data_IF_408653115874
#
_entry.id   IF_408653115874
#
_cell.length_a   1.000
_cell.length_b   1.000
_cell.length_c   1.000
_cell.angle_alpha   90.00
_cell.angle_beta   90.00
_cell.angle_gamma   90.00
#
_symmetry.space_group_name_H-M   'P 1'
#
loop_
_entity.id
_entity.type
_entity.pdbx_description
1 polymer ?
#
# COMPACT_ATOMS: atom_id res chain seq x y z
N UNK A 1 5.92 31.16 -2.18
CA UNK A 1 6.48 32.56 -2.22
C UNK A 1 6.46 33.49 -3.39
N UNK A 2 6.90 32.53 -4.17
CA UNK A 2 7.54 33.55 -5.54
C UNK A 2 6.27 34.04 -6.31
N UNK A 3 5.12 33.14 -6.51
CA UNK A 3 4.18 33.28 -6.40
C UNK A 3 3.56 34.08 -6.00
N UNK A 4 3.29 34.02 -4.85
CA UNK A 4 2.25 34.99 -4.10
C UNK A 4 2.99 36.65 -3.76
N UNK A 5 4.12 36.48 -3.67
CA UNK A 5 5.16 37.65 -4.35
C UNK A 5 4.65 38.47 -5.19
N UNK A 6 4.91 38.00 -6.45
CA UNK A 6 4.05 38.60 -8.09
C UNK A 6 3.00 38.64 -8.22
N UNK A 7 2.35 37.53 -7.57
CA UNK A 7 0.12 38.31 -7.74
C UNK A 7 0.15 39.59 -6.62
N UNK A 8 1.10 39.33 -5.46
CA UNK A 8 0.77 40.48 -4.26
C UNK A 8 0.93 41.93 -5.23
N UNK A 9 2.53 41.91 -6.19
CA UNK A 9 3.27 42.96 -6.39
C UNK A 9 2.10 42.85 -7.61
N UNK A 10 1.08 42.69 -8.61
CA UNK A 10 0.93 42.77 -9.83
C UNK A 10 -0.67 43.82 -9.14
N UNK A 11 -1.22 43.07 -8.21
CA UNK A 11 -2.55 44.30 -7.14
C UNK A 11 -1.95 44.99 -6.31
N UNK A 12 -0.66 45.30 -5.96
CA UNK A 12 -0.44 46.62 -5.66
C UNK A 12 -0.78 47.24 -6.50
N UNK A 13 0.01 47.41 -7.62
CA UNK A 13 0.51 48.48 -8.72
C UNK A 13 -1.20 48.56 -9.25
N UNK A 14 -2.18 47.36 -9.06
CA UNK A 14 -3.58 48.42 -9.41
C UNK A 14 -4.50 48.77 -8.41
N UNK A 15 -3.39 49.33 -7.42
CA UNK A 15 -4.48 50.32 -6.23
C UNK A 15 -4.97 49.10 -5.38
N UNK A 16 -5.22 48.24 -5.35
CA UNK A 16 -5.73 47.55 -4.45
C UNK A 16 -5.50 47.75 -2.30
N UNK A 17 -6.18 47.38 -1.70
CA UNK A 17 -5.93 47.57 -0.61
C UNK A 17 -5.45 45.95 -0.04
N UNK A 18 -4.84 46.39 0.97
CA UNK A 18 -3.97 44.47 1.18
C UNK A 18 -5.25 43.64 1.63
N UNK A 19 -6.04 43.82 2.04
CA UNK A 19 -7.25 43.26 2.40
C UNK A 19 -8.10 42.28 0.76
N UNK A 20 -7.95 43.47 0.28
CA UNK A 20 -8.50 42.71 -1.61
C UNK A 20 -7.11 42.67 -2.06
N UNK A 21 -6.38 42.62 -1.71
CA UNK A 21 -5.10 41.60 -2.63
C UNK A 21 -4.99 40.50 -2.16
N UNK A 22 -5.39 39.99 -0.46
CA UNK A 22 -5.25 38.83 0.06
C UNK A 22 -6.59 38.04 -0.69
N UNK A 23 -7.61 38.75 -0.92
CA UNK A 23 -8.93 37.84 -1.04
C UNK A 23 -8.40 37.77 -2.46
N UNK A 24 -7.98 38.46 -3.76
CA UNK A 24 -7.50 37.91 -4.69
C UNK A 24 -6.35 36.93 -5.35
N UNK A 25 -5.33 36.86 -4.31
CA UNK A 25 -4.47 35.67 -4.05
C UNK A 25 -5.50 34.51 -3.63
N UNK A 26 -5.66 34.28 -2.48
CA UNK A 26 -6.46 33.07 -2.46
C UNK A 26 -7.81 32.53 -3.66
N UNK A 27 -8.14 33.57 -4.56
CA UNK A 27 -8.69 32.92 -5.56
C UNK A 27 -7.90 32.88 -7.34
N UNK A 28 -7.10 33.17 -7.41
CA UNK A 28 -6.25 32.86 -8.41
C UNK A 28 -4.81 32.38 -8.18
N UNK A 29 -4.22 31.62 -6.70
CA UNK A 29 -3.17 31.21 -6.37
C UNK A 29 -3.76 30.03 -7.51
N UNK A 30 -2.72 29.17 -7.93
CA UNK A 30 -2.41 28.26 -8.73
C UNK A 30 -1.43 27.25 -8.44
N UNK A 31 -2.00 26.31 -7.26
CA UNK A 31 -1.69 24.96 -6.39
C UNK A 31 -0.93 24.30 -7.78
N UNK A 32 -1.80 23.72 -8.81
CA UNK A 32 -1.17 22.94 -10.04
C UNK A 32 0.24 23.61 -10.07
N UNK A 33 0.21 24.81 -10.66
CA UNK A 33 1.53 25.19 -11.56
C UNK A 33 2.67 25.36 -10.27
N UNK A 34 2.55 25.88 -9.30
CA UNK A 34 3.57 25.89 -7.96
C UNK A 34 4.28 24.21 -8.11
N UNK A 35 2.95 23.58 -7.83
CA UNK A 35 3.58 22.04 -7.39
C UNK A 35 3.96 21.46 -8.55
N UNK A 36 3.87 22.16 -10.01
CA UNK A 36 4.49 21.27 -11.42
C UNK A 36 5.91 22.13 -11.57
N UNK A 37 5.91 23.63 -11.21
CA UNK A 37 7.10 23.95 -10.92
C UNK A 37 8.31 23.74 -10.46
N UNK A 38 7.96 23.15 -8.95
CA UNK A 38 8.65 22.40 -7.60
C UNK A 38 8.71 21.40 -8.15
N UNK A 39 7.99 20.18 -8.56
CA UNK A 39 8.68 19.19 -8.40
C UNK A 39 9.51 18.51 -9.82
N UNK A 40 10.11 19.50 -10.37
CA UNK A 40 10.77 19.32 -11.93
C UNK A 40 12.29 19.64 -10.96
N UNK A 41 12.60 19.48 -9.41
CA UNK A 41 13.50 19.84 -8.77
C UNK A 41 13.95 18.56 -7.72
N UNK A 42 12.69 17.14 -7.68
CA UNK A 42 12.62 16.54 -6.65
C UNK A 42 12.64 15.52 -7.58
N UNK A 43 13.90 14.39 -6.79
CA UNK A 43 13.99 12.83 -6.90
C UNK A 43 13.60 12.10 -6.06
N UNK A 44 13.38 10.56 -6.39
CA UNK A 44 12.96 9.61 -5.03
C UNK A 44 11.22 9.22 -5.09
N UNK A 45 11.16 8.90 -4.29
CA UNK A 45 9.63 7.95 -3.80
C UNK A 45 9.14 9.18 -2.34
N UNK A 46 8.36 9.95 -2.91
CA UNK A 46 7.28 10.83 -1.86
C UNK A 46 5.93 10.81 -2.17
N UNK A 47 5.74 11.10 -0.91
CA UNK A 47 3.88 11.47 -0.55
C UNK A 47 3.99 12.72 0.27
N UNK A 48 3.87 13.90 -0.64
CA UNK A 48 3.42 14.90 0.30
C UNK A 48 2.32 16.12 0.75
N UNK A 49 1.77 15.82 1.79
CA UNK A 49 0.70 16.54 2.32
C UNK A 49 0.73 18.10 2.59
N UNK A 50 0.51 19.17 1.81
CA UNK A 50 0.47 20.61 2.99
C UNK A 50 -0.90 21.22 2.88
N UNK A 51 -0.92 21.97 3.71
CA UNK A 51 -1.79 23.20 4.20
C UNK A 51 -1.53 24.19 3.40
N UNK A 52 -2.49 25.63 2.97
CA UNK A 52 -1.99 26.79 2.59
C UNK A 52 -3.02 27.85 3.66
N UNK A 53 -2.25 28.79 4.10
CA UNK A 53 -2.60 29.53 5.34
C UNK A 53 -4.24 29.97 4.41
N UNK A 54 -4.71 30.28 3.72
CA UNK A 54 -5.85 30.78 3.29
C UNK A 54 -6.72 29.64 3.47
N UNK A 55 -6.91 28.42 3.41
CA UNK A 55 -7.38 27.01 3.88
C UNK A 55 -7.63 25.94 2.48
N UNK A 56 -6.75 26.06 1.58
CA UNK A 56 -6.74 24.89 0.93
C UNK A 56 -5.86 24.08 1.12
N UNK A 57 -5.56 22.81 0.80
CA UNK A 57 -4.74 21.70 0.85
C UNK A 57 -4.52 20.80 -0.69
N UNK A 58 -3.45 20.37 -0.44
CA UNK A 58 -3.14 18.96 -1.15
C UNK A 58 -2.56 17.87 -0.77
N UNK A 59 -2.28 17.29 -1.23
CA UNK A 59 -1.87 16.08 -1.31
C UNK A 59 -1.26 15.56 -2.23
N UNK A 60 0.07 15.01 -3.05
CA UNK A 60 0.97 14.97 -4.08
C UNK A 60 1.74 13.88 -3.80
N UNK A 61 1.67 12.96 -5.39
CA UNK A 61 2.22 11.52 -4.98
C UNK A 61 3.60 11.19 -6.00
N UNK A 62 4.62 10.72 -5.96
CA UNK A 62 5.81 10.58 -6.84
C UNK A 62 5.47 10.20 -8.07
N UNK A 63 6.12 10.54 -9.23
CA UNK A 63 6.22 10.32 -10.55
C UNK A 63 5.97 8.66 -10.76
N UNK A 64 7.19 7.94 -9.80
CA UNK A 64 6.95 6.44 -10.05
C UNK A 64 5.92 5.48 -9.34
N UNK A 65 5.27 6.30 -8.54
CA UNK A 65 4.12 5.91 -7.44
C UNK A 65 4.93 5.17 -6.75
N UNK A 66 5.86 5.28 -6.11
CA UNK A 66 7.16 4.29 -4.96
C UNK A 66 6.55 4.30 -3.88
N UNK A 67 6.08 5.35 -3.11
CA UNK A 67 5.40 5.33 -2.21
C UNK A 67 3.65 5.03 -2.21
N UNK A 68 2.97 5.04 -1.85
CA UNK A 68 1.78 4.50 -1.78
C UNK A 68 0.86 5.82 -0.91
N UNK A 69 -0.29 6.04 -1.60
CA UNK A 69 -0.95 7.22 -1.17
C UNK A 69 -2.64 6.44 -1.37
N UNK A 70 -3.57 6.94 -0.49
CA UNK A 70 -4.35 6.43 -0.85
C UNK A 70 -5.68 7.95 -0.23
N UNK A 71 -7.16 8.29 -0.84
CA UNK A 71 -7.87 8.77 -0.32
C UNK A 71 -9.27 8.20 -0.47
N UNK A 72 -10.19 9.07 0.26
CA UNK A 72 -11.70 8.69 0.26
C UNK A 72 -12.36 10.16 0.40
N UNK A 73 -13.12 10.51 -0.23
CA UNK A 73 -14.17 11.84 0.27
C UNK A 73 -15.56 11.36 -0.19
N UNK A 74 -16.41 11.79 0.79
CA UNK A 74 -17.18 11.89 1.22
C UNK A 74 -18.31 13.90 0.61
N UNK A 75 -19.49 13.43 1.25
CA UNK A 75 -20.07 14.85 1.27
C UNK A 75 -19.80 15.82 2.62
N UNK A 76 -19.35 15.07 3.28
CA UNK A 76 -18.73 15.74 4.81
C UNK A 76 -16.89 15.56 5.12
N UNK A 77 -16.06 14.81 4.30
CA UNK A 77 -15.26 14.73 4.67
C UNK A 77 -14.41 14.55 3.52
N UNK A 78 -12.84 14.82 3.37
CA UNK A 78 -11.86 14.47 2.33
C UNK A 78 -10.62 13.77 3.51
N UNK A 79 -10.19 12.65 3.45
CA UNK A 79 -9.44 11.95 3.88
C UNK A 79 -8.33 11.34 2.91
N UNK A 80 -6.99 11.39 3.41
CA UNK A 80 -5.99 10.80 2.75
C UNK A 80 -4.91 10.22 3.85
N UNK A 81 -4.31 8.83 3.02
CA UNK A 81 -3.39 8.31 4.04
C UNK A 81 -2.67 7.11 3.29
N UNK A 82 -1.31 7.13 3.41
CA UNK A 82 -0.47 5.88 2.98
C UNK A 82 -1.05 4.54 2.88
N UNK A 83 -1.84 4.54 4.15
CA UNK A 83 -2.83 2.92 3.96
C UNK A 83 -4.14 2.99 4.03
N UNK A 84 -4.42 1.94 3.40
CA UNK A 84 -6.21 1.65 2.72
C UNK A 84 -7.20 1.82 4.38
N UNK A 85 -6.27 0.48 5.10
CA UNK A 85 -6.99 0.19 6.35
C UNK A 85 -7.12 1.40 7.45
N UNK A 86 -6.21 1.94 7.64
CA UNK A 86 -5.90 3.21 8.08
C UNK A 86 -7.21 3.94 7.76
N UNK A 87 -8.10 4.26 6.78
CA UNK A 87 -9.01 5.16 6.41
C UNK A 87 -10.42 3.94 6.71
N UNK A 88 -10.13 2.86 6.33
CA UNK A 88 -11.25 1.78 6.42
C UNK A 88 -11.72 2.13 7.65
N UNK A 89 -10.77 2.02 8.53
CA UNK A 89 -11.39 1.71 10.41
C UNK A 89 -11.38 3.01 10.99
N UNK A 90 -11.20 4.16 10.24
CA UNK A 90 -11.77 5.65 10.47
C UNK A 90 -12.98 6.30 10.34
N UNK A 91 -12.98 5.55 9.57
CA UNK A 91 -14.30 6.41 8.60
C UNK A 91 -15.34 5.19 8.49
N UNK A 92 -15.24 3.88 8.63
CA UNK A 92 -15.93 2.58 8.67
C UNK A 92 -16.74 2.59 6.86
N UNK A 93 -15.45 2.44 6.04
CA UNK A 93 -15.39 3.17 4.44
C UNK A 93 -14.81 1.40 3.61
N UNK A 94 -15.82 1.02 3.26
CA UNK A 94 -15.66 -0.06 2.15
C UNK A 94 -14.34 0.05 0.97
N UNK A 95 -13.46 -1.06 1.19
CA UNK A 95 -12.18 -1.31 0.41
C UNK A 95 -12.15 -0.68 -0.99
N UNK A 96 -13.43 -0.43 -1.85
CA UNK A 96 -13.66 -0.35 -3.44
C UNK A 96 -14.00 1.46 -3.21
N UNK A 97 -14.57 1.97 -2.29
CA UNK A 97 -14.95 3.35 -2.12
C UNK A 97 -13.26 4.62 -1.91
N UNK A 98 -12.40 3.41 -1.07
CA UNK A 98 -10.73 4.18 -1.07
C UNK A 98 -10.35 4.02 -2.48
N UNK A 99 -9.85 5.44 -2.99
CA UNK A 99 -8.85 5.27 -4.20
C UNK A 99 -7.31 5.76 -3.89
N UNK A 100 -6.82 5.38 -5.06
CA UNK A 100 -5.50 5.59 -4.93
C UNK A 100 -5.20 6.81 -5.67
N UNK A 101 -4.47 7.56 -5.12
CA UNK A 101 -3.41 9.12 -5.84
C UNK A 101 -2.80 8.15 -7.08
N UNK A 102 -3.15 8.54 -8.08
CA UNK A 102 -2.29 8.36 -9.73
C UNK A 102 -0.52 8.65 -9.27
N UNK A 103 0.38 8.38 -9.34
CA UNK A 103 1.47 8.74 -9.38
C UNK A 103 1.54 9.85 -10.70
N UNK A 104 2.77 10.49 -10.02
CA UNK A 104 2.72 11.99 -10.48
C UNK A 104 1.07 12.98 -10.50
N UNK A 105 0.22 12.62 -9.69
CA UNK A 105 -1.01 13.32 -9.68
C UNK A 105 -1.19 13.90 -7.99
N UNK A 106 -1.71 15.07 -7.88
CA UNK A 106 -1.72 15.65 -6.37
C UNK A 106 -3.19 15.91 -6.55
N UNK A 107 -4.36 15.54 -5.68
CA UNK A 107 -5.22 15.83 -4.64
C UNK A 107 -5.37 17.17 -4.07
N UNK A 108 -5.93 17.95 -5.12
CA UNK A 108 -6.27 19.64 -4.34
C UNK A 108 -7.85 19.64 -3.70
N UNK A 109 -7.58 20.23 -2.85
CA UNK A 109 -8.66 20.42 -1.88
C UNK A 109 -8.94 21.92 -1.90
N UNK A 110 -9.73 22.49 -2.54
CA UNK A 110 -9.92 23.93 -2.10
C UNK A 110 -11.16 24.26 -0.83
N UNK A 111 -10.58 25.73 -0.09
CA UNK A 111 -11.43 25.82 0.75
C UNK A 111 -12.93 25.45 1.00
N UNK A 112 -13.30 25.65 -0.46
CA UNK A 112 -14.53 25.54 -0.59
C UNK A 112 -14.84 24.24 -0.54
N UNK A 113 -14.27 23.15 0.04
CA UNK A 113 -14.70 21.45 0.03
C UNK A 113 -14.25 20.84 -1.45
N UNK A 114 -13.82 21.81 -2.62
CA UNK A 114 -14.18 21.37 -4.24
C UNK A 114 -12.66 20.81 -4.16
N UNK A 115 -12.85 19.41 -4.47
CA UNK A 115 -11.61 18.14 -4.87
C UNK A 115 -10.95 18.27 -6.44
N UNK A 116 -10.36 18.59 -6.63
CA UNK A 116 -9.86 18.10 -8.14
C UNK A 116 -8.36 16.95 -7.82
N UNK A 117 -8.23 16.07 -8.62
CA UNK A 117 -6.94 15.07 -9.15
C UNK A 117 -6.87 15.65 -10.40
N UNK A 118 -5.47 16.83 -9.95
CA UNK A 118 -4.57 16.87 -11.39
C UNK A 118 -2.91 16.64 -11.63
N UNK A 119 -2.69 16.04 -12.76
CA UNK A 119 -1.21 15.67 -13.10
C UNK A 119 -0.49 17.21 -12.75
N UNK A 120 0.47 17.01 -11.67
CA UNK A 120 1.30 17.60 -11.68
C UNK A 120 2.83 17.59 -12.13
N UNK A 121 3.26 16.01 -12.83
CA UNK A 121 4.13 16.03 -13.65
C UNK A 121 4.41 14.57 -14.65
N UNK A 122 4.76 14.72 -15.33
CA UNK A 122 4.57 13.40 -16.01
C UNK A 122 4.78 11.47 -15.03
N UNK A 123 3.65 10.84 -15.18
CA UNK A 123 3.66 9.90 -14.96
C UNK A 123 4.57 8.91 -15.67
N UNK A 124 5.48 8.29 -14.80
CA UNK A 124 6.35 7.20 -14.89
C UNK A 124 5.68 5.50 -14.85
N UNK A 125 6.84 4.72 -15.45
CA UNK A 125 6.64 3.45 -14.85
C UNK A 125 6.27 3.15 -13.34
N UNK A 126 5.58 2.42 -13.02
CA UNK A 126 5.38 2.14 -11.42
C UNK A 126 6.54 1.61 -10.79
N UNK A 127 7.14 1.70 -9.70
CA UNK A 127 7.89 1.30 -9.00
C UNK A 127 7.72 1.66 -7.73
N UNK A 128 6.78 0.51 -7.59
CA UNK A 128 6.13 0.28 -5.78
C UNK A 128 7.16 -0.18 -5.55
N UNK A 129 7.35 0.32 -3.58
CA UNK A 129 8.50 0.16 -2.93
C UNK A 129 8.13 -0.95 -2.56
N UNK A 130 9.56 -1.92 -2.71
CA UNK A 130 8.78 -3.70 -2.06
C UNK A 130 8.80 -3.50 -0.25
N UNK A 131 9.86 -2.79 0.40
CA UNK A 131 9.71 -3.06 1.52
C UNK A 131 8.36 -1.91 1.96
N UNK A 132 7.57 -1.46 1.20
CA UNK A 132 6.13 -0.71 1.77
C UNK A 132 5.27 -1.90 1.78
N UNK A 133 5.53 -2.97 0.68
CA UNK A 133 4.91 -4.13 0.56
C UNK A 133 5.26 -5.15 1.99
N UNK A 134 6.14 -5.84 1.79
CA UNK A 134 6.71 -6.61 2.82
C UNK A 134 6.61 -5.81 4.10
N UNK A 135 7.06 -5.22 4.37
CA UNK A 135 7.49 -4.88 5.85
C UNK A 135 6.45 -3.34 6.54
N UNK A 136 6.61 -2.25 5.74
CA UNK A 136 5.40 -1.72 6.31
C UNK A 136 3.87 -1.49 6.01
N UNK A 137 3.68 -1.82 5.38
CA UNK A 137 1.51 -2.03 4.96
C UNK A 137 1.57 -2.63 6.01
N UNK A 138 0.26 -2.70 6.30
CA UNK A 138 -0.61 -3.70 7.13
C UNK A 138 -1.05 -4.40 6.77
N UNK A 139 -0.82 -5.30 6.96
CA UNK A 139 -1.16 -7.67 6.45
C UNK A 139 -2.57 -7.33 6.89
N UNK A 140 -3.29 -6.41 7.38
CA UNK A 140 -5.01 -6.25 7.06
C UNK A 140 -5.11 -6.25 5.71
N UNK A 141 -4.92 -5.33 4.93
CA UNK A 141 -4.97 -4.65 3.67
C UNK A 141 -4.96 -5.75 2.45
N UNK A 142 -6.48 -5.92 2.15
CA UNK A 142 -6.48 -7.02 1.30
C UNK A 142 -5.67 -7.54 0.24
N UNK A 143 -5.12 -6.30 -0.60
CA UNK A 143 -3.71 -6.62 -1.41
C UNK A 143 -2.43 -7.02 -0.90
N UNK A 144 -2.36 -6.61 0.34
CA UNK A 144 -0.94 -6.76 1.07
C UNK A 144 -1.13 -8.16 1.37
N UNK A 145 -2.18 -8.76 2.32
CA UNK A 145 -2.55 -9.80 2.52
C UNK A 145 -1.97 -11.23 1.60
N UNK A 146 -3.12 -10.76 0.50
CA UNK A 146 -2.71 -11.92 -0.50
C UNK A 146 -1.03 -11.78 -1.28
N UNK A 147 -0.42 -10.73 -1.81
CA UNK A 147 1.28 -10.77 -1.84
C UNK A 147 1.90 -11.11 -0.91
N UNK A 148 1.68 -11.37 0.07
CA UNK A 148 2.69 -11.46 1.59
C UNK A 148 2.25 -13.31 1.66
N UNK A 149 0.32 -13.52 1.44
CA UNK A 149 0.26 -14.77 1.44
C UNK A 149 1.39 -15.79 0.07
N UNK A 150 1.04 -15.00 -0.64
CA UNK A 150 1.76 -15.59 -2.04
C UNK A 150 3.15 -15.92 -2.13
N UNK A 151 3.92 -14.68 -1.34
CA UNK A 151 5.25 -14.68 -1.28
C UNK A 151 5.54 -15.75 0.09
N UNK A 152 5.18 -16.28 0.88
CA UNK A 152 5.56 -17.60 1.70
C UNK A 152 4.98 -18.57 0.55
N UNK A 153 4.11 -18.35 0.21
CA UNK A 153 4.01 -20.19 -0.37
C UNK A 153 4.92 -20.41 -1.78
N UNK A 154 5.14 -19.01 -2.45
CA UNK A 154 6.49 -19.61 -3.53
C UNK A 154 7.83 -19.47 -3.12
N UNK A 155 7.96 -19.49 -1.39
CA UNK A 155 9.31 -19.23 -0.76
C UNK A 155 9.15 -21.35 -0.34
N UNK A 156 8.18 -21.74 -0.15
CA UNK A 156 7.71 -23.13 -0.10
C UNK A 156 8.85 -24.31 -0.64
N UNK A 157 8.98 -24.46 -2.06
CA UNK A 157 9.43 -25.71 -2.38
C UNK A 157 11.16 -25.43 -1.90
N UNK A 158 11.81 -24.23 -1.71
CA UNK A 158 13.02 -24.15 -1.54
C UNK A 158 13.43 -24.35 0.09
N UNK A 159 12.55 -23.74 0.45
CA UNK A 159 12.60 -23.99 2.35
C UNK A 159 12.80 -25.63 2.43
N UNK A 160 11.33 -26.83 1.52
CA UNK A 160 11.30 -27.93 1.03
C UNK A 160 12.52 -28.67 0.62
N UNK A 161 13.46 -28.18 0.16
CA UNK A 161 14.71 -28.53 -0.49
C UNK A 161 15.55 -28.46 0.76
N UNK A 162 15.66 -27.73 1.30
CA UNK A 162 17.28 -27.05 2.18
C UNK A 162 16.78 -28.21 3.37
N UNK A 163 15.90 -28.32 4.24
CA UNK A 163 15.45 -29.12 5.02
C UNK A 163 15.32 -30.82 4.11
N UNK A 164 15.78 -31.31 3.19
CA UNK A 164 15.88 -32.65 2.68
C UNK A 164 14.50 -33.19 2.71
N UNK A 165 13.23 -31.97 2.78
CA UNK A 165 11.56 -32.43 3.05
C UNK A 165 11.84 -33.80 3.88
N UNK A 166 12.41 -33.34 5.43
CA UNK A 166 12.05 -33.57 6.48
C UNK A 166 11.35 -33.24 7.70
N UNK A 167 9.74 -33.37 7.33
CA UNK A 167 9.10 -32.52 8.02
C UNK A 167 8.60 -33.22 9.01
N UNK A 168 9.15 -34.34 9.79
CA UNK A 168 8.45 -34.81 10.69
C UNK A 168 10.05 -34.27 12.02
N UNK A 169 11.10 -34.30 11.51
CA UNK A 169 11.78 -33.60 12.76
C UNK A 169 12.10 -31.75 12.14
N UNK A 170 11.27 -31.54 11.54
CA UNK A 170 11.46 -29.75 11.11
C UNK A 170 10.40 -29.24 12.09
N UNK A 171 10.31 -27.70 12.92
CA UNK A 171 9.70 -26.89 13.30
C UNK A 171 9.58 -26.02 12.43
N UNK A 172 8.47 -25.66 12.40
CA UNK A 172 8.29 -24.14 11.55
C UNK A 172 7.73 -23.05 12.29
N UNK A 173 8.07 -21.84 12.42
CA UNK A 173 7.90 -20.77 13.45
C UNK A 173 8.35 -19.47 12.28
N UNK A 174 8.06 -18.12 12.74
CA UNK A 174 7.82 -16.81 12.23
C UNK A 174 8.18 -15.83 13.46
N UNK A 175 8.90 -14.99 13.12
CA UNK A 175 9.60 -13.82 13.68
C UNK A 175 8.26 -12.69 13.76
N UNK A 176 7.38 -12.30 15.25
CA UNK A 176 6.64 -11.73 14.98
C UNK A 176 6.61 -10.17 13.95
N UNK A 177 5.69 -9.40 13.92
CA UNK A 177 4.24 -9.87 13.57
C UNK A 177 4.25 -9.72 11.96
N UNK A 178 5.25 -9.22 11.50
CA UNK A 178 4.91 -8.85 9.85
C UNK A 178 5.32 -10.24 9.04
N UNK A 179 6.02 -10.90 9.61
CA UNK A 179 6.03 -12.22 8.96
C UNK A 179 4.96 -13.16 9.22
N UNK A 180 3.62 -12.79 9.65
CA UNK A 180 2.60 -13.78 10.26
C UNK A 180 1.79 -14.64 9.12
N UNK A 181 1.46 -13.27 7.86
CA UNK A 181 0.74 -14.00 6.82
C UNK A 181 1.66 -14.35 5.89
N UNK A 182 3.09 -14.35 5.71
CA UNK A 182 3.95 -15.31 4.79
C UNK A 182 4.15 -16.67 5.33
N UNK A 183 4.53 -16.37 6.77
CA UNK A 183 3.78 -18.15 7.26
C UNK A 183 2.90 -18.57 6.99
N UNK A 184 2.22 -17.76 7.11
CA UNK A 184 0.54 -18.83 6.67
C UNK A 184 0.50 -19.19 5.36
N UNK A 185 0.84 -18.41 4.49
CA UNK A 185 1.56 -18.99 3.03
C UNK A 185 2.45 -19.69 3.08
N UNK A 186 3.45 -19.72 3.49
CA UNK A 186 4.11 -20.96 3.57
C UNK A 186 3.40 -22.23 4.36
N UNK A 187 2.29 -22.16 5.09
CA UNK A 187 2.13 -23.51 5.83
C UNK A 187 1.03 -24.17 5.35
N UNK A 188 0.33 -23.32 4.06
CA UNK A 188 -0.40 -23.94 3.25
C UNK A 188 -0.30 -24.62 2.74
N UNK A 189 1.17 -24.31 1.46
CA UNK A 189 1.44 -24.87 0.86
C UNK A 189 2.19 -26.04 1.32
N UNK A 190 2.83 -26.19 2.38
CA UNK A 190 4.07 -26.99 3.19
C UNK A 190 2.53 -28.24 4.08
N UNK A 191 1.36 -28.20 3.78
CA UNK A 191 -0.02 -29.05 4.03
C UNK A 191 -0.14 -29.43 2.56
N UNK A 192 -0.30 -28.52 1.65
CA UNK A 192 -0.76 -29.28 0.22
C UNK A 192 0.18 -30.39 -0.05
N UNK A 193 1.46 -29.76 0.20
CA UNK A 193 2.54 -31.49 -0.27
C UNK A 193 2.51 -32.24 0.59
N UNK A 194 2.40 -32.07 1.86
CA UNK A 194 2.11 -33.34 2.57
C UNK A 194 1.26 -34.42 2.20
N UNK A 195 -0.11 -33.37 1.75
CA UNK A 195 -1.23 -34.13 1.53
C UNK A 195 -1.05 -34.97 0.42
N UNK A 196 -0.26 -34.19 -0.41
CA UNK A 196 -0.02 -35.14 -1.73
C UNK A 196 0.93 -36.14 -1.55
N UNK A 197 1.84 -36.01 -1.05
CA UNK A 197 2.84 -36.99 -0.38
C UNK A 197 2.15 -38.41 0.20
N UNK A 198 1.06 -37.99 1.25
CA UNK A 198 0.41 -38.86 1.87
C UNK A 198 -0.69 -39.87 0.81
N UNK A 199 -0.98 -39.02 -0.25
CA UNK A 199 -1.83 -39.58 -0.76
C UNK A 199 -0.49 -40.70 -1.88
N UNK A 200 0.18 -40.45 -1.82
CA UNK A 200 0.78 -41.45 -3.26
C UNK A 200 1.46 -42.86 -2.28
N UNK A 201 1.60 -42.15 -0.88
CA UNK A 201 2.02 -43.66 -0.24
C UNK A 201 0.66 -44.07 0.05
N UNK A 202 -0.55 -43.58 -0.13
CA UNK A 202 -1.99 -44.33 0.41
C UNK A 202 -2.44 -45.19 -1.17
N UNK A 203 -1.90 -44.53 -2.37
CA UNK A 203 -1.89 -45.56 -3.67
C UNK A 203 -0.64 -46.11 -4.08
N UNK A 204 0.27 -46.22 -3.51
CA UNK A 204 1.51 -47.75 -3.53
C UNK A 204 1.12 -48.49 -2.61
N UNK A 205 0.55 -48.40 -1.81
CA UNK A 205 0.30 -49.35 -0.87
C UNK A 205 -1.18 -50.28 -0.47
N UNK A 206 -2.20 -49.50 -2.06
CA UNK A 206 -3.96 -49.36 -1.89
C UNK A 206 -4.41 -50.71 -1.07
N UNK A 207 -3.40 -51.84 -2.16
CA UNK A 207 -3.89 -53.55 -1.76
C UNK A 207 -3.19 -54.31 -0.35
N UNK A 208 -2.26 -53.27 0.48
CA UNK A 208 -1.87 -54.32 1.46
C UNK A 208 -2.00 -53.08 2.70
N UNK A 209 -2.68 -51.77 2.80
CA UNK A 209 -2.66 -50.44 3.52
C UNK A 209 -3.51 -51.32 4.98
N UNK A 210 -2.31 -51.02 5.83
CA UNK A 210 -3.66 -50.98 7.21
C UNK A 210 -3.79 -49.79 8.29
N UNK A 211 -4.27 -50.01 9.55
CA UNK A 211 -4.60 -48.16 9.75
C UNK A 211 -3.58 -48.16 10.81
N UNK A 212 -2.71 -49.05 11.36
CA UNK A 212 -1.47 -48.44 11.68
C UNK A 212 -0.61 -47.65 10.60
N UNK A 213 -0.86 -48.37 9.45
CA UNK A 213 0.36 -47.77 8.19
C UNK A 213 -0.29 -46.33 8.18
N UNK A 214 -1.85 -46.08 8.17
CA UNK A 214 -2.14 -44.84 8.31
C UNK A 214 -2.10 -43.74 8.75
N UNK A 215 -2.39 -44.59 9.71
CA UNK A 215 -1.57 -43.96 11.45
C UNK A 215 -0.30 -43.15 10.97
N UNK A 216 0.75 -44.01 11.05
CA UNK A 216 1.62 -43.57 10.56
C UNK A 216 2.00 -42.42 9.47
N UNK A 217 1.17 -42.93 8.33
CA UNK A 217 1.47 -41.16 7.40
C UNK A 217 0.90 -40.19 7.96
N UNK A 218 -0.13 -40.41 8.27
CA UNK A 218 -0.71 -38.68 9.29
C UNK A 218 -0.06 -38.20 10.39
N UNK A 219 0.40 -39.03 11.28
CA UNK A 219 1.98 -38.44 11.79
C UNK A 219 2.87 -38.11 11.34
N UNK A 220 2.99 -37.77 10.12
CA UNK A 220 4.03 -37.22 9.70
C UNK A 220 3.96 -35.68 9.21
N UNK A 221 2.51 -34.84 10.09
CA UNK A 221 2.15 -33.61 9.77
C UNK A 221 3.28 -32.51 10.42
N UNK A 222 3.53 -31.75 9.16
CA UNK A 222 4.72 -30.51 9.82
C UNK A 222 4.04 -30.09 11.28
N UNK A 223 4.78 -29.67 12.49
CA UNK A 223 4.38 -29.39 13.46
C UNK A 223 4.94 -27.47 13.39
N UNK A 224 4.29 -26.77 13.93
CA UNK A 224 4.24 -25.26 14.49
C UNK A 224 4.38 -25.15 15.50
N UNK A 225 4.99 -23.85 16.07
CA UNK A 225 4.94 -23.51 17.13
C UNK A 225 5.03 -21.49 17.30
#
# INVERSE_FOLDING_TARGET
DEENQKLYSEYKQKGLSKKEITNHIVENIDLQTILSDSAKRWDGGYVIGGLVGHGDAFIMRDPNGIRPAFYYADDEVIVAASERPVIQTAFDTRFNEIKEIPPGHALIIKKDGSLNTSRFIEQKPLKACSFERIYFSRGTDKDIYKERKALGSLLTPKILEEINYDLKNTVFSYIPNTASVAFQGMMDQIHLFSTEMIKEKILKHKDDISADMLDSFFKSNPRTE
#
